data_IF_468746896350
#
_entry.id   IF_468746896350
#
_cell.length_a   1.000
_cell.length_b   1.000
_cell.length_c   1.000
_cell.angle_alpha   90.00
_cell.angle_beta   90.00
_cell.angle_gamma   90.00
#
_symmetry.space_group_name_H-M   'P 1'
#
loop_
_entity.id
_entity.type
_entity.pdbx_description
1 polymer ?
#
# COMPACT_ATOMS: atom_id res chain seq x y z
N UNK A 1 -10.33 -7.31 23.30
CA UNK A 1 -11.23 -7.43 24.25
C UNK A 1 -12.34 -6.17 24.20
N UNK A 2 -11.99 -5.06 23.73
CA UNK A 2 -13.15 -4.40 23.51
C UNK A 2 -13.64 -4.58 22.60
N UNK A 3 -13.82 -5.34 21.35
CA UNK A 3 -14.81 -5.82 20.20
C UNK A 3 -15.16 -6.69 20.51
N UNK A 4 -15.02 -7.63 20.96
CA UNK A 4 -15.89 -8.94 22.43
C UNK A 4 -16.81 -8.60 23.40
N UNK A 5 -16.70 -7.17 24.02
CA UNK A 5 -17.61 -6.47 25.11
C UNK A 5 -18.79 -6.31 23.72
N UNK A 6 -18.53 -5.27 22.70
CA UNK A 6 -19.54 -4.48 22.20
C UNK A 6 -19.99 -5.63 21.44
N UNK A 7 -19.85 -7.13 21.15
CA UNK A 7 -20.61 -8.17 20.17
C UNK A 7 -21.40 -8.64 21.59
N UNK A 8 -20.80 -8.91 23.07
CA UNK A 8 -21.51 -9.68 23.90
C UNK A 8 -22.49 -8.74 24.27
N UNK A 9 -22.54 -7.62 23.91
CA UNK A 9 -23.54 -5.96 24.62
C UNK A 9 -24.29 -6.57 23.21
N UNK A 10 -23.95 -6.35 22.23
CA UNK A 10 -25.28 -6.44 21.45
C UNK A 10 -26.26 -7.62 20.93
N UNK A 11 -25.22 -8.90 21.53
CA UNK A 11 -26.14 -10.10 21.54
C UNK A 11 -27.21 -10.47 23.03
N UNK A 12 -26.65 -9.94 23.78
CA UNK A 12 -27.51 -9.47 25.08
C UNK A 12 -28.67 -8.86 24.39
N UNK A 13 -28.30 -7.75 24.00
CA UNK A 13 -29.69 -6.95 23.58
C UNK A 13 -31.03 -7.46 22.63
N UNK A 14 -30.05 -8.64 21.59
CA UNK A 14 -30.92 -8.56 20.74
C UNK A 14 -31.86 -10.32 21.69
N UNK A 15 -31.34 -10.90 22.51
CA UNK A 15 -31.94 -12.03 23.62
C UNK A 15 -32.75 -10.88 24.32
N UNK A 16 -33.21 -9.69 24.26
CA UNK A 16 -34.28 -9.05 25.18
C UNK A 16 -33.67 -8.81 26.28
N UNK A 17 -32.03 -8.87 26.47
CA UNK A 17 -31.21 -8.67 28.08
C UNK A 17 -30.91 -7.45 28.38
N UNK A 18 -29.72 -6.96 29.41
CA UNK A 18 -29.41 -5.34 29.61
C UNK A 18 -27.86 -5.70 29.10
N UNK A 19 -27.73 -4.65 28.38
CA UNK A 19 -26.35 -4.02 28.47
C UNK A 19 -25.32 -4.53 30.07
N UNK A 20 -24.52 -5.19 29.43
CA UNK A 20 -23.19 -5.10 31.03
C UNK A 20 -23.67 -6.81 31.92
N UNK A 21 -24.89 -7.80 31.27
CA UNK A 21 -25.42 -8.39 31.54
C UNK A 21 -24.33 -9.82 31.57
N UNK A 22 -23.36 -10.17 31.32
CA UNK A 22 -22.30 -10.95 30.54
C UNK A 22 -22.62 -12.08 31.35
N UNK A 23 -24.09 -12.32 31.97
CA UNK A 23 -24.81 -13.82 32.55
C UNK A 23 -25.00 -14.60 31.61
N UNK A 24 -25.87 -13.47 30.89
CA UNK A 24 -26.44 -14.09 29.34
C UNK A 24 -25.16 -14.16 28.28
N UNK A 25 -24.76 -13.53 27.59
CA UNK A 25 -23.17 -13.54 27.04
C UNK A 25 -22.17 -12.57 27.77
N UNK A 26 -21.05 -14.37 27.81
CA UNK A 26 -20.02 -13.24 28.37
C UNK A 26 -18.67 -13.09 27.02
N UNK A 27 -18.35 -11.63 27.33
CA UNK A 27 -17.18 -11.34 26.26
C UNK A 27 -16.28 -12.19 25.78
N UNK A 28 -15.45 -13.14 26.93
CA UNK A 28 -14.21 -14.39 27.08
C UNK A 28 -14.80 -15.77 26.37
N UNK A 29 -15.83 -15.80 27.57
CA UNK A 29 -16.24 -17.26 27.60
C UNK A 29 -17.31 -17.42 26.07
N UNK A 30 -18.10 -16.53 25.85
CA UNK A 30 -18.88 -17.08 24.45
C UNK A 30 -17.94 -16.71 23.06
N UNK A 31 -18.13 -15.43 23.28
CA UNK A 31 -17.81 -14.34 21.75
C UNK A 31 -16.16 -14.90 21.51
N UNK A 32 -15.01 -14.92 22.61
CA UNK A 32 -14.02 -14.79 22.41
C UNK A 32 -13.62 -16.78 22.46
N UNK A 33 -14.38 -17.59 22.26
CA UNK A 33 -14.29 -18.99 22.56
C UNK A 33 -13.36 -19.40 21.75
N UNK A 34 -12.56 -20.59 21.85
CA UNK A 34 -11.77 -20.93 20.55
C UNK A 34 -10.84 -20.58 19.80
N UNK A 35 -10.42 -18.54 20.47
CA UNK A 35 -9.52 -17.89 19.51
C UNK A 35 -8.61 -17.38 20.81
N UNK A 36 -7.87 -16.77 20.47
CA UNK A 36 -6.29 -16.17 20.47
C UNK A 36 -6.12 -14.89 20.17
N UNK A 37 -5.32 -14.10 20.47
CA UNK A 37 -5.19 -12.98 19.76
C UNK A 37 -4.17 -13.52 18.82
N UNK A 38 -3.47 -14.11 18.84
CA UNK A 38 -2.13 -14.71 18.17
C UNK A 38 -2.46 -15.20 17.00
N UNK A 39 -3.79 -15.72 16.83
CA UNK A 39 -4.31 -16.70 15.25
C UNK A 39 -5.08 -15.42 14.86
N UNK A 40 -5.76 -14.36 15.50
CA UNK A 40 -7.02 -13.17 15.41
C UNK A 40 -6.43 -12.38 14.37
N UNK A 41 -5.07 -11.55 15.89
CA UNK A 41 -4.62 -10.27 15.46
C UNK A 41 -4.02 -10.18 13.91
N UNK A 42 -3.01 -11.53 13.80
CA UNK A 42 -2.62 -11.37 12.48
C UNK A 42 -3.65 -11.66 11.29
N UNK A 43 -4.44 -12.12 11.33
CA UNK A 43 -5.65 -12.84 10.38
C UNK A 43 -6.39 -11.19 10.08
N UNK A 44 -6.77 -10.67 11.51
CA UNK A 44 -7.12 -9.19 10.95
C UNK A 44 -6.12 -8.01 10.26
N UNK A 45 -5.05 -7.99 10.84
CA UNK A 45 -3.95 -7.44 9.74
C UNK A 45 -3.98 -7.81 8.64
N UNK A 46 -3.46 -9.34 8.36
CA UNK A 46 -3.88 -9.44 6.59
C UNK A 46 -4.88 -9.04 5.98
N UNK A 47 -6.28 -9.02 6.48
CA UNK A 47 -7.78 -8.39 6.33
C UNK A 47 -7.82 -7.08 5.96
N UNK A 48 -6.83 -6.55 6.63
CA UNK A 48 -7.11 -4.86 6.73
C UNK A 48 -6.04 -4.77 5.20
N UNK A 49 -5.24 -5.22 5.35
CA UNK A 49 -4.37 -4.74 4.18
C UNK A 49 -5.05 -5.04 2.93
N UNK A 50 -5.83 -6.27 2.55
CA UNK A 50 -6.03 -6.55 1.29
C UNK A 50 -7.48 -5.78 1.15
N UNK A 51 -8.19 -4.82 2.78
CA UNK A 51 -9.13 -4.00 2.19
C UNK A 51 -8.58 -2.66 1.57
N UNK A 52 -7.14 -2.57 1.83
CA UNK A 52 -6.46 -0.91 1.59
C UNK A 52 -5.93 -1.02 -0.20
N UNK A 53 -5.50 -2.06 -0.01
CA UNK A 53 -4.95 -2.47 -1.69
C UNK A 53 -5.63 -2.03 -2.84
N UNK A 54 -6.96 -2.24 -2.99
CA UNK A 54 -7.52 -1.62 -3.56
C UNK A 54 -7.52 -0.46 -4.05
N UNK A 55 -7.65 0.45 -3.13
CA UNK A 55 -7.72 1.70 -3.26
C UNK A 55 -6.33 1.97 -4.05
N UNK A 56 -4.95 1.75 -3.65
CA UNK A 56 -3.80 2.09 -3.93
C UNK A 56 -4.02 1.54 -5.34
N UNK A 57 -4.24 0.08 -5.70
CA UNK A 57 -4.11 -0.13 -7.30
C UNK A 57 -5.08 0.50 -7.85
N UNK A 58 -6.25 0.82 -7.74
CA UNK A 58 -7.04 1.47 -8.32
C UNK A 58 -6.57 3.19 -8.99
N UNK A 59 -5.77 4.02 -7.88
CA UNK A 59 -4.91 5.13 -7.99
C UNK A 59 -3.88 4.94 -9.16
N UNK A 60 -2.89 3.74 -8.56
CA UNK A 60 -2.20 3.17 -9.74
C UNK A 60 -2.64 2.78 -11.21
N UNK A 61 -3.51 2.27 -11.43
CA UNK A 61 -4.11 1.94 -12.59
C UNK A 61 -4.60 3.51 -13.23
N UNK A 62 -5.38 4.14 -12.75
CA UNK A 62 -5.42 5.56 -12.81
C UNK A 62 -4.33 6.64 -13.28
N UNK A 63 -3.62 6.39 -12.52
CA UNK A 63 -1.97 6.90 -12.83
C UNK A 63 -1.32 6.16 -14.20
N UNK A 64 -1.53 5.24 -14.39
CA UNK A 64 -1.05 4.51 -15.72
C UNK A 64 -1.62 5.02 -16.61
N UNK A 65 -2.89 4.81 -16.68
CA UNK A 65 -3.60 5.53 -18.25
C UNK A 65 -3.48 7.21 -18.36
N UNK A 66 -2.86 7.69 -17.14
CA UNK A 66 -2.56 9.37 -17.27
C UNK A 66 -1.32 9.60 -18.34
N UNK A 67 -0.61 8.67 -17.63
CA UNK A 67 1.15 8.14 -18.42
C UNK A 67 0.54 8.50 -20.15
N UNK A 68 -0.20 6.76 -20.02
CA UNK A 68 -0.40 7.01 -21.33
C UNK A 68 -0.97 7.77 -22.55
N UNK A 69 -1.76 8.38 -21.82
CA UNK A 69 -2.41 9.64 -22.90
C UNK A 69 -1.43 10.91 -22.59
N UNK A 70 -0.40 10.85 -21.61
CA UNK A 70 0.56 12.14 -21.90
C UNK A 70 1.63 11.21 -23.13
N UNK A 71 1.72 10.43 -22.77
CA UNK A 71 2.52 9.82 -23.55
C UNK A 71 1.88 10.19 -25.23
N UNK A 72 0.83 9.80 -25.81
CA UNK A 72 0.25 10.04 -26.87
C UNK A 72 0.43 11.11 -27.14
N UNK A 73 0.01 12.40 -26.11
CA UNK A 73 0.23 13.59 -26.41
C UNK A 73 1.51 14.54 -27.33
N UNK A 74 2.92 13.47 -26.36
CA UNK A 74 3.47 13.98 -26.60
C UNK A 74 4.53 13.41 -27.33
N UNK A 75 4.01 12.74 -28.30
CA UNK A 75 4.57 11.89 -28.96
C UNK A 75 5.45 12.16 -30.32
N UNK A 76 4.66 13.67 -30.86
CA UNK A 76 5.00 14.02 -31.73
C UNK A 76 6.75 15.24 -31.49
N UNK A 77 6.67 15.31 -29.95
CA UNK A 77 7.64 16.13 -29.55
C UNK A 77 8.92 16.06 -29.44
N UNK A 78 10.13 16.18 -30.31
CA UNK A 78 11.48 15.73 -29.96
C UNK A 78 11.91 16.41 -29.33
N UNK A 79 12.98 15.93 -28.18
CA UNK A 79 13.89 15.98 -27.00
C UNK A 79 15.39 15.18 -27.33
N UNK A 80 16.35 15.85 -26.65
CA UNK A 80 17.17 15.18 -26.33
C UNK A 80 17.31 14.31 -25.45
N UNK A 81 17.35 12.78 -25.55
CA UNK A 81 17.70 11.65 -24.68
C UNK A 81 19.13 12.11 -23.98
N UNK A 82 18.99 11.66 -22.67
CA UNK A 82 20.25 11.88 -21.59
C UNK A 82 20.58 10.60 -21.04
N UNK A 83 22.00 10.63 -21.09
CA UNK A 83 22.29 9.15 -19.94
C UNK A 83 23.56 9.96 -18.89
N UNK A 84 23.86 10.15 -17.86
CA UNK A 84 24.32 10.41 -16.88
C UNK A 84 24.26 11.93 -16.74
N UNK A 85 23.22 12.82 -17.60
CA UNK A 85 22.49 14.23 -17.74
C UNK A 85 23.52 14.62 -18.66
N UNK A 86 24.24 13.98 -19.65
CA UNK A 86 25.29 14.41 -21.01
C UNK A 86 24.27 14.11 -22.16
N UNK A 87 24.09 14.21 -22.95
CA UNK A 87 23.44 14.89 -24.33
C UNK A 87 24.01 13.34 -25.18
N UNK A 88 23.03 12.85 -25.40
CA UNK A 88 22.94 11.39 -25.85
C UNK A 88 22.49 11.15 -26.95
N UNK A 89 21.43 10.75 -28.17
CA UNK A 89 20.71 10.78 -29.21
C UNK A 89 19.26 11.47 -29.02
N UNK A 90 18.45 11.92 -29.91
CA UNK A 90 17.19 12.27 -30.11
C UNK A 90 16.17 11.11 -29.91
N UNK A 91 15.19 11.45 -28.83
CA UNK A 91 14.08 10.74 -28.80
C UNK A 91 12.65 11.59 -28.85
N UNK A 92 11.57 10.99 -28.77
CA UNK A 92 10.51 11.79 -28.68
C UNK A 92 9.98 11.86 -27.22
N UNK A 93 9.69 13.01 -26.16
CA UNK A 93 9.16 13.20 -25.31
C UNK A 93 8.42 12.11 -24.52
N UNK A 94 7.35 11.73 -25.89
CA UNK A 94 6.03 10.38 -25.24
C UNK A 94 6.81 9.42 -25.05
N UNK A 95 7.87 9.17 -25.58
CA UNK A 95 8.49 7.69 -25.07
C UNK A 95 8.85 7.47 -23.53
N UNK A 96 9.39 9.36 -22.89
CA UNK A 96 9.74 8.62 -21.45
C UNK A 96 8.58 8.61 -20.90
N UNK A 97 7.29 9.53 -21.05
CA UNK A 97 6.35 8.99 -20.40
C UNK A 97 5.55 7.34 -20.98
N UNK A 98 5.84 6.83 -21.86
CA UNK A 98 5.40 5.50 -22.20
C UNK A 98 6.64 4.65 -21.00
N UNK A 99 7.10 4.44 -20.89
CA UNK A 99 7.93 4.35 -19.88
C UNK A 99 7.89 4.34 -18.60
N UNK A 100 7.19 5.13 -18.44
CA UNK A 100 6.75 5.31 -16.67
C UNK A 100 5.71 4.51 -16.78
N UNK A 101 4.91 4.52 -18.22
CA UNK A 101 3.28 3.93 -17.97
C UNK A 101 3.43 2.62 -17.47
N UNK A 102 4.87 1.91 -18.40
CA UNK A 102 5.04 0.43 -18.18
C UNK A 102 5.72 0.02 -17.31
N UNK A 103 6.71 1.11 -16.65
CA UNK A 103 7.03 1.09 -14.76
C UNK A 103 5.95 0.70 -13.99
N UNK A 104 4.73 1.49 -14.07
CA UNK A 104 3.65 1.36 -13.24
C UNK A 104 3.15 0.06 -13.27
N UNK A 105 2.96 0.07 -14.64
CA UNK A 105 2.01 -1.45 -14.87
C UNK A 105 2.65 -2.80 -14.49
N UNK A 106 4.31 -2.44 -14.08
CA UNK A 106 4.67 -3.80 -13.42
C UNK A 106 4.75 -3.78 -11.94
N UNK A 107 4.35 -2.53 -11.49
CA UNK A 107 4.41 -2.10 -10.36
C UNK A 107 3.34 -2.73 -9.64
N UNK A 108 2.11 -2.68 -10.48
CA UNK A 108 0.48 -3.09 -10.08
C UNK A 108 0.77 -4.65 -10.05
N UNK A 109 1.15 -5.04 -11.28
CA UNK A 109 1.22 -6.60 -11.32
C UNK A 109 2.53 -7.26 -10.05
N UNK A 110 3.51 -6.99 -9.55
CA UNK A 110 3.74 -7.27 -8.27
C UNK A 110 2.97 -7.25 -7.19
N UNK A 111 2.23 -5.86 -6.79
CA UNK A 111 1.19 -5.85 -5.69
C UNK A 111 0.33 -7.04 -5.82
N UNK A 112 -0.18 -6.79 -7.13
CA UNK A 112 -1.24 -8.22 -7.47
C UNK A 112 -0.91 -9.71 -7.32
N UNK A 113 0.14 -10.14 -7.22
CA UNK A 113 1.08 -11.45 -7.03
C UNK A 113 1.28 -11.41 -5.52
N UNK A 114 1.49 -10.45 -4.99
CA UNK A 114 2.20 -10.53 -3.43
C UNK A 114 1.03 -10.28 -2.63
N UNK A 115 0.28 -9.91 -3.00
CA UNK A 115 -1.42 -10.10 -2.01
C UNK A 115 -1.89 -11.47 -1.81
N UNK A 116 -1.23 -12.25 -2.71
CA UNK A 116 -1.88 -13.48 -2.35
C UNK A 116 -1.57 -14.30 -1.47
N UNK A 117 -0.26 -13.81 -0.65
CA UNK A 117 0.21 -14.19 0.38
C UNK A 117 -0.85 -14.09 1.55
N UNK A 118 -1.59 -12.99 1.10
CA UNK A 118 -2.03 -12.97 2.65
C UNK A 118 -3.56 -13.78 2.67
N UNK A 119 -3.85 -14.89 1.89
CA UNK A 119 -4.67 -15.24 1.51
C UNK A 119 -4.97 -16.01 2.73
N UNK A 120 -3.54 -16.71 2.93
CA UNK A 120 -3.44 -17.92 3.82
C UNK A 120 -3.36 -17.55 5.27
N UNK A 121 -4.14 -17.84 6.43
CA UNK A 121 -4.60 -17.78 7.71
C UNK A 121 -3.65 -18.53 8.21
N UNK A 122 -3.23 -17.93 9.82
CA UNK A 122 -3.54 -18.82 10.91
C UNK A 122 -4.77 -18.93 11.95
N UNK A 123 -5.51 -18.76 11.38
CA UNK A 123 -6.93 -18.43 12.12
C UNK A 123 -7.42 -20.10 12.57
N UNK A 124 -7.47 -20.46 13.91
CA UNK A 124 -8.28 -21.34 14.43
C UNK A 124 -6.59 -22.53 14.79
N UNK A 125 -5.62 -21.88 14.58
CA UNK A 125 -4.38 -22.34 15.54
C UNK A 125 -4.11 -22.00 16.71
N UNK A 126 -5.19 -21.23 17.18
CA UNK A 126 -5.40 -20.57 19.11
C UNK A 126 -3.96 -19.82 19.09
N UNK A 127 -3.23 -20.43 20.65
CA UNK A 127 -2.10 -20.17 20.83
C UNK A 127 -1.10 -20.09 20.30
N UNK A 128 -0.31 -21.33 20.15
CA UNK A 128 0.53 -21.49 18.92
C UNK A 128 0.79 -21.93 17.69
N UNK A 129 -0.56 -22.55 17.54
CA UNK A 129 -0.62 -23.32 16.48
C UNK A 129 -1.12 -24.94 16.67
N UNK A 130 -1.13 -25.48 17.93
CA UNK A 130 -1.61 -26.47 18.36
C UNK A 130 -3.48 -26.44 18.26
N UNK A 131 -4.13 -25.94 18.25
CA UNK A 131 -5.73 -25.54 18.12
C UNK A 131 -5.82 -26.23 19.49
N UNK A 132 -5.32 -26.19 20.39
CA UNK A 132 -6.03 -26.69 21.58
C UNK A 132 -7.17 -25.79 22.12
N UNK A 133 -8.04 -26.38 22.95
CA UNK A 133 -9.23 -25.79 23.21
C UNK A 133 -10.36 -25.25 21.91
N UNK A 134 -10.40 -25.63 20.70
CA UNK A 134 -10.70 -25.36 19.35
C UNK A 134 -11.27 -26.80 19.30
N UNK A 135 -12.31 -26.79 18.72
CA UNK A 135 -13.68 -27.90 18.30
C UNK A 135 -13.13 -28.24 16.89
N UNK A 136 -13.00 -29.79 16.30
CA UNK A 136 -12.85 -29.95 15.33
C UNK A 136 -13.88 -29.10 14.27
N UNK A 137 -15.19 -29.02 14.81
CA UNK A 137 -16.36 -28.50 14.35
C UNK A 137 -15.74 -26.64 13.94
N UNK A 138 -15.14 -26.26 14.79
CA UNK A 138 -14.69 -24.32 14.24
C UNK A 138 -13.68 -24.78 13.40
N UNK A 139 -12.28 -25.64 13.89
CA UNK A 139 -11.46 -25.28 12.88
C UNK A 139 -11.50 -25.70 10.98
N UNK A 140 -12.80 -26.72 10.83
CA UNK A 140 -13.19 -26.56 9.59
C UNK A 140 -14.02 -25.76 8.96
N UNK A 141 -14.60 -24.74 9.96
CA UNK A 141 -15.68 -23.84 9.63
C UNK A 141 -15.24 -22.28 9.51
N UNK A 142 -14.45 -21.76 10.42
CA UNK A 142 -14.21 -20.53 10.67
C UNK A 142 -13.05 -20.05 9.55
N UNK A 143 -12.11 -20.70 8.78
CA UNK A 143 -11.71 -20.05 7.81
C UNK A 143 -12.88 -20.00 6.55
N UNK A 144 -13.08 -20.93 6.06
CA UNK A 144 -14.40 -20.90 5.32
C UNK A 144 -15.29 -20.12 5.60
N UNK A 145 -15.93 -20.28 6.66
CA UNK A 145 -17.11 -19.03 6.91
C UNK A 145 -16.52 -17.48 6.50
N UNK A 146 -15.63 -17.32 7.52
CA UNK A 146 -14.38 -15.70 7.44
C UNK A 146 -14.43 -15.54 5.48
N UNK A 147 -14.05 -16.50 4.74
CA UNK A 147 -14.03 -16.23 2.96
C UNK A 147 -15.43 -15.86 2.78
N UNK A 148 -16.38 -16.32 2.92
CA UNK A 148 -17.78 -16.66 2.17
C UNK A 148 -18.44 -15.43 2.56
N UNK A 149 -17.82 -14.50 4.31
CA UNK A 149 -18.30 -13.14 4.67
C UNK A 149 -17.61 -12.00 4.22
N UNK A 150 -16.33 -12.09 3.71
CA UNK A 150 -15.16 -10.96 3.19
C UNK A 150 -15.20 -11.38 1.61
N UNK A 151 -15.45 -12.65 0.75
CA UNK A 151 -15.40 -12.63 -0.58
C UNK A 151 -14.05 -12.84 -0.68
N UNK A 152 -13.18 -12.76 0.11
CA UNK A 152 -11.50 -13.17 -0.55
C UNK A 152 -11.11 -15.03 -0.49
N UNK A 153 -10.78 -15.14 -1.25
CA UNK A 153 -10.08 -16.86 -1.10
C UNK A 153 -9.25 -17.22 -0.17
N UNK A 154 -10.05 -17.05 1.32
CA UNK A 154 -8.77 -17.48 2.08
C UNK A 154 -8.45 -18.42 2.45
N UNK A 155 -7.90 -19.15 2.48
CA UNK A 155 -7.49 -20.62 2.76
C UNK A 155 -6.88 -20.94 4.18
N UNK A 156 -7.01 -21.53 5.77
CA UNK A 156 -5.87 -22.41 6.55
C UNK A 156 -4.92 -22.48 5.97
N UNK A 157 -3.73 -22.27 6.59
CA UNK A 157 -2.21 -22.91 6.49
C UNK A 157 -2.08 -24.29 7.56
N UNK A 158 -1.82 -25.05 6.23
CA UNK A 158 -1.09 -25.88 6.47
C UNK A 158 -0.34 -26.46 7.53
N UNK A 159 0.52 -25.21 7.75
CA UNK A 159 1.14 -25.65 9.18
C UNK A 159 0.65 -24.47 9.71
N UNK A 160 0.19 -24.39 11.26
CA UNK A 160 -0.54 -23.66 11.95
C UNK A 160 0.42 -23.00 12.75
N UNK A 161 1.43 -24.07 13.50
CA UNK A 161 2.61 -23.25 14.48
C UNK A 161 3.88 -22.68 13.43
N UNK A 162 4.09 -22.78 11.82
CA UNK A 162 4.68 -21.79 10.75
C UNK A 162 3.92 -20.49 10.73
N UNK A 163 2.59 -20.43 10.83
CA UNK A 163 1.96 -19.54 9.92
C UNK A 163 1.84 -18.10 11.31
N UNK A 164 1.88 -18.56 12.64
CA UNK A 164 1.37 -18.09 13.60
C UNK A 164 3.17 -17.50 14.44
N UNK A 165 4.22 -18.13 14.06
CA UNK A 165 5.24 -17.53 14.18
C UNK A 165 6.10 -16.53 13.21
N UNK A 166 5.96 -16.77 11.92
CA UNK A 166 6.26 -16.03 11.08
C UNK A 166 5.83 -14.85 9.58
N UNK A 167 6.47 -13.48 10.11
CA UNK A 167 5.58 -12.43 9.24
C UNK A 167 5.69 -12.34 8.17
N UNK A 168 6.99 -13.46 7.27
CA UNK A 168 6.87 -12.80 5.98
C UNK A 168 6.30 -12.58 5.25
N UNK A 169 5.16 -13.29 4.82
CA UNK A 169 3.89 -12.35 4.09
C UNK A 169 3.66 -10.92 4.04
N UNK A 170 3.67 -10.02 5.24
CA UNK A 170 3.96 -8.88 5.55
C UNK A 170 4.80 -8.31 4.43
N UNK A 171 6.23 -8.78 5.01
CA UNK A 171 7.30 -8.47 4.85
C UNK A 171 7.58 -8.43 3.19
N UNK A 172 6.90 -9.80 2.61
CA UNK A 172 6.62 -9.53 0.94
C UNK A 172 5.80 -8.18 0.35
N UNK A 173 4.75 -8.02 0.82
CA UNK A 173 4.15 -6.85 0.48
C UNK A 173 4.43 -5.74 0.84
N UNK A 174 5.47 -5.23 1.58
CA UNK A 174 5.86 -4.09 2.17
C UNK A 174 7.46 -4.04 1.10
N UNK A 175 7.95 -5.07 0.57
CA UNK A 175 8.85 -5.06 -0.18
C UNK A 175 8.53 -4.48 -1.38
N UNK A 176 7.19 -5.00 -2.15
CA UNK A 176 6.59 -4.55 -3.20
C UNK A 176 6.44 -3.02 -3.14
N UNK A 177 5.54 -2.98 -2.10
CA UNK A 177 5.15 -1.09 -1.86
C UNK A 177 6.58 -0.76 -1.95
N UNK A 178 7.94 -1.17 -1.28
CA UNK A 178 9.15 -0.27 -1.50
C UNK A 178 9.41 0.00 -2.76
N UNK A 179 9.30 -1.44 -3.40
CA UNK A 179 10.12 -1.26 -4.95
C UNK A 179 8.88 -0.34 -6.01
N UNK A 180 7.40 -0.21 -5.48
CA UNK A 180 6.64 0.85 -6.07
C UNK A 180 7.22 2.78 -5.56
N UNK A 181 7.52 2.92 -4.48
CA UNK A 181 7.60 3.93 -4.03
C UNK A 181 8.81 4.37 -4.66
N UNK A 182 9.92 3.28 -4.63
CA UNK A 182 11.35 3.89 -5.61
C UNK A 182 11.17 4.12 -6.74
N UNK A 183 10.64 3.55 -7.85
CA UNK A 183 10.07 3.77 -9.20
C UNK A 183 9.18 5.14 -9.42
N UNK A 184 7.80 5.48 -8.37
CA UNK A 184 7.88 6.76 -7.94
C UNK A 184 8.53 7.90 -8.20
N UNK A 185 9.73 7.60 -6.77
CA UNK A 185 10.30 8.73 -6.43
C UNK A 185 11.06 8.84 -8.11
N UNK A 186 11.68 7.55 -8.22
CA UNK A 186 12.74 8.39 -9.80
C UNK A 186 11.94 9.09 -10.57
N UNK A 187 10.31 8.33 -11.31
CA UNK A 187 9.86 9.37 -12.07
C UNK A 187 9.81 11.03 -11.60
N UNK A 188 9.64 11.16 -10.34
CA UNK A 188 9.22 12.10 -9.98
C UNK A 188 10.13 13.28 -10.15
N UNK A 189 11.72 13.12 -9.34
CA UNK A 189 13.12 13.81 -9.79
C UNK A 189 13.34 13.69 -11.19
N UNK A 190 12.96 13.06 -12.13
CA UNK A 190 13.20 13.10 -13.41
C UNK A 190 11.59 14.00 -13.98
N UNK A 191 10.86 14.14 -13.59
CA UNK A 191 9.73 15.47 -13.54
C UNK A 191 9.85 16.77 -13.33
N UNK A 192 10.58 16.75 -11.80
CA UNK A 192 11.40 18.33 -11.32
C UNK A 192 12.19 17.80 -12.51
N UNK A 193 13.71 17.42 -12.52
CA UNK A 193 14.63 17.71 -13.50
C UNK A 193 13.92 18.22 -15.10
N UNK A 194 12.74 18.00 -15.52
CA UNK A 194 12.54 18.22 -17.22
C UNK A 194 11.87 19.77 -16.68
N UNK A 195 11.29 19.99 -15.75
CA UNK A 195 10.45 21.09 -14.92
C UNK A 195 11.84 22.30 -14.50
N UNK A 196 12.50 22.17 -14.56
CA UNK A 196 13.62 23.12 -13.96
C UNK A 196 13.85 24.19 -14.66
N UNK A 197 14.15 25.49 -14.09
CA UNK A 197 14.65 26.57 -14.97
C UNK A 197 13.25 27.54 -14.67
N UNK A 198 12.65 27.92 -15.56
CA UNK A 198 12.85 27.98 -17.22
C UNK A 198 13.85 28.34 -17.91
N UNK A 199 14.32 29.44 -17.47
CA UNK A 199 15.35 30.07 -18.25
C UNK A 199 17.33 29.43 -18.53
N UNK A 200 17.57 28.79 -17.20
CA UNK A 200 18.94 28.16 -16.67
C UNK A 200 18.74 26.57 -16.29
N UNK A 201 17.60 26.32 -16.59
CA UNK A 201 17.31 25.21 -16.53
C UNK A 201 16.82 24.23 -17.89
N UNK A 202 16.18 22.73 -17.74
CA UNK A 202 15.82 22.48 -19.02
C UNK A 202 14.73 22.92 -19.44
N UNK A 203 13.92 23.00 -18.72
CA UNK A 203 12.43 23.77 -19.38
C UNK A 203 11.61 22.65 -20.11
N UNK A 204 12.15 21.76 -20.39
CA UNK A 204 11.52 20.38 -21.09
C UNK A 204 9.70 20.64 -21.13
N UNK A 205 9.59 20.40 -19.66
CA UNK A 205 8.08 20.57 -19.30
C UNK A 205 7.73 21.37 -18.03
N UNK A 206 6.37 21.90 -18.06
CA UNK A 206 5.77 22.26 -17.40
C UNK A 206 4.66 22.15 -16.13
N UNK A 207 5.25 22.42 -15.13
CA UNK A 207 4.44 21.34 -14.07
C UNK A 207 3.29 22.37 -13.42
N UNK A 208 1.98 22.04 -13.31
CA UNK A 208 1.25 23.23 -12.56
C UNK A 208 0.91 23.90 -11.35
N UNK A 209 0.60 24.95 -11.14
CA UNK A 209 1.76 25.85 -10.14
C UNK A 209 0.58 25.45 -9.02
N UNK A 210 0.95 24.46 -7.93
CA UNK A 210 0.21 23.83 -7.19
C UNK A 210 0.69 24.39 -5.49
N UNK A 211 0.80 25.36 -5.43
CA UNK A 211 1.59 26.45 -4.08
C UNK A 211 1.54 27.66 -4.80
N UNK A 212 1.75 28.60 -3.54
CA UNK A 212 2.15 30.14 -3.78
C UNK A 212 3.46 30.45 -4.22
N UNK A 213 3.81 31.31 -5.13
CA UNK A 213 5.44 31.31 -5.17
C UNK A 213 5.99 31.89 -4.29
N UNK A 214 7.01 32.01 -4.65
CA UNK A 214 7.98 32.88 -3.76
C UNK A 214 7.66 34.40 -3.25
N UNK A 215 7.97 34.52 -1.61
CA UNK A 215 7.87 36.17 -1.83
C UNK A 215 9.19 37.10 -1.71
N UNK A 216 10.04 36.58 -1.92
CA UNK A 216 11.36 37.01 -2.53
C UNK A 216 11.82 37.15 -4.04
N UNK A 217 10.98 35.57 -4.84
CA UNK A 217 11.25 35.64 -6.01
C UNK A 217 10.10 35.51 -6.49
N UNK A 218 9.63 36.47 -7.61
CA UNK A 218 8.52 36.44 -7.82
C UNK A 218 8.50 35.78 -9.08
N UNK A 219 7.50 34.93 -9.01
CA UNK A 219 7.48 33.47 -10.16
C UNK A 219 8.16 32.38 -10.22
N UNK A 220 8.70 32.36 -9.17
CA UNK A 220 9.29 31.13 -8.69
C UNK A 220 7.75 30.00 -8.03
N UNK A 221 7.51 29.04 -8.74
CA UNK A 221 6.52 27.93 -8.25
C UNK A 221 7.42 26.81 -8.23
N UNK A 222 7.56 26.15 -7.12
CA UNK A 222 8.51 24.77 -6.81
C UNK A 222 7.50 23.67 -7.83
N UNK A 223 7.36 23.01 -8.11
CA UNK A 223 7.02 21.34 -8.41
C UNK A 223 7.15 20.54 -6.97
N UNK A 224 5.95 21.22 -6.60
CA UNK A 224 5.74 20.49 -4.77
C UNK A 224 4.53 19.17 -5.10
N UNK A 225 4.03 19.31 -6.25
CA UNK A 225 3.38 17.40 -6.10
C UNK A 225 4.12 16.98 -6.56
N UNK A 226 5.34 16.44 -7.45
CA UNK A 226 6.39 15.75 -7.13
C UNK A 226 7.50 15.37 -6.13
N UNK A 227 7.21 16.65 -5.37
CA UNK A 227 8.33 16.59 -4.25
C UNK A 227 7.63 15.66 -2.87
N UNK A 228 6.43 16.37 -2.84
CA UNK A 228 5.30 15.42 -1.47
C UNK A 228 5.74 13.78 -2.16
N UNK A 229 5.24 13.38 -3.06
CA UNK A 229 5.33 12.16 -3.48
C UNK A 229 6.81 11.11 -3.49
N UNK A 230 8.19 12.20 -3.54
CA UNK A 230 9.25 11.51 -3.06
C UNK A 230 9.54 11.86 -1.63
N UNK A 231 8.91 12.69 -1.05
CA UNK A 231 8.85 12.32 0.62
C UNK A 231 8.34 11.35 0.90
N UNK A 232 7.13 10.63 0.05
CA UNK A 232 6.16 9.54 1.20
C UNK A 232 6.80 8.21 0.46
N UNK A 233 7.44 8.11 -0.78
CA UNK A 233 8.17 7.36 -0.99
C UNK A 233 9.49 7.35 0.05
N UNK A 234 10.23 8.14 0.46
CA UNK A 234 10.91 7.86 1.62
C UNK A 234 10.59 7.48 3.14
N UNK A 235 9.52 7.46 3.49
CA UNK A 235 8.44 7.58 4.52
C UNK A 235 8.73 5.48 4.53
N UNK A 236 8.11 5.21 2.58
CA UNK A 236 7.87 3.73 2.84
C UNK A 236 8.95 3.20 3.00
N UNK A 237 10.18 3.67 2.20
CA UNK A 237 11.20 2.87 2.37
C UNK A 237 11.67 2.36 3.64
N UNK A 238 11.71 3.84 4.77
CA UNK A 238 11.64 3.63 5.95
C UNK A 238 10.90 2.59 6.54
N UNK A 239 9.63 2.81 6.50
CA UNK A 239 8.70 1.59 6.93
C UNK A 239 8.77 0.26 6.53
N UNK A 240 9.89 -0.26 4.99
CA UNK A 240 9.99 -1.68 4.34
C UNK A 240 11.20 -1.75 5.87
N UNK A 241 12.13 -1.58 6.04
CA UNK A 241 13.11 -1.51 7.07
C UNK A 241 12.23 -1.75 8.45
N UNK A 242 11.71 -0.71 8.76
CA UNK A 242 11.20 -1.33 10.20
C UNK A 242 10.56 -2.54 10.31
N UNK A 243 9.38 -2.84 8.97
CA UNK A 243 8.75 -3.99 9.47
C UNK A 243 9.84 -5.67 9.23
N UNK A 244 10.82 -5.03 8.20
CA UNK A 244 11.88 -6.42 8.12
C UNK A 244 12.43 -6.67 9.11
N UNK A 245 13.13 -5.69 10.11
CA UNK A 245 13.20 -5.82 11.53
C UNK A 245 12.66 -6.57 12.49
N UNK A 246 11.13 -5.53 12.62
CA UNK A 246 10.20 -6.55 13.30
C UNK A 246 9.55 -8.14 12.99
N UNK A 247 9.82 -8.36 11.91
CA UNK A 247 9.19 -9.49 11.50
C UNK A 247 10.68 -10.72 11.41
N UNK A 248 11.88 -10.13 11.46
CA UNK A 248 13.12 -10.56 12.62
C UNK A 248 13.13 -11.13 13.40
N UNK A 249 13.02 -10.24 14.22
CA UNK A 249 12.92 -10.10 15.78
C UNK A 249 12.09 -11.17 16.51
N UNK A 250 11.11 -11.72 15.36
CA UNK A 250 10.13 -12.76 16.13
C UNK A 250 11.38 -13.57 17.36
N UNK A 251 10.49 -14.55 18.09
CA UNK A 251 11.17 -15.48 18.82
C UNK A 251 10.27 -16.69 18.95
N UNK A 252 10.52 -17.93 18.87
CA UNK A 252 10.22 -18.86 18.94
C UNK A 252 8.21 -18.93 18.33
N UNK A 253 7.30 -19.08 18.76
CA UNK A 253 6.13 -19.81 18.44
C UNK A 253 5.29 -18.35 18.10
N UNK A 254 6.07 -16.99 18.92
CA UNK A 254 5.02 -15.85 18.19
C UNK A 254 5.93 -14.72 17.67
N UNK A 255 5.68 -13.99 16.50
CA UNK A 255 6.56 -12.85 16.57
C UNK A 255 5.29 -11.53 17.35
N UNK A 256 5.71 -11.11 18.30
CA UNK A 256 5.23 -10.02 19.10
C UNK A 256 5.12 -8.46 18.72
N UNK A 257 6.07 -8.54 17.40
CA UNK A 257 6.31 -7.45 16.98
C UNK A 257 4.75 -6.73 15.94
N UNK A 258 3.91 -7.26 15.44
CA UNK A 258 3.17 -7.54 14.83
C UNK A 258 2.41 -6.32 14.92
N UNK A 259 2.20 -5.02 16.10
CA UNK A 259 1.54 -3.58 16.10
C UNK A 259 2.21 -2.76 15.11
N UNK A 260 3.68 -2.87 15.27
CA UNK A 260 4.82 -1.71 14.69
C UNK A 260 4.37 -2.03 13.16
N UNK A 261 4.22 -3.58 12.83
CA UNK A 261 4.67 -3.90 11.44
C UNK A 261 2.85 -3.44 10.63
N UNK A 262 1.85 -3.81 11.34
CA UNK A 262 0.58 -2.99 10.86
C UNK A 262 0.51 -1.51 10.88
N UNK A 263 1.43 -0.57 11.90
CA UNK A 263 0.84 0.63 11.86
C UNK A 263 2.17 0.78 10.58
N UNK A 264 3.13 0.95 10.21
CA UNK A 264 3.99 0.79 9.20
C UNK A 264 3.33 0.41 8.42
N UNK A 265 2.65 -0.91 7.59
CA UNK A 265 2.26 -1.00 6.45
C UNK A 265 1.00 -0.29 6.45
N UNK A 266 0.25 -0.55 6.91
CA UNK A 266 -1.26 0.30 6.34
C UNK A 266 -0.65 1.81 6.81
N UNK A 267 0.15 2.60 6.93
CA UNK A 267 0.51 3.91 6.94
C UNK A 267 1.53 4.28 5.52
N UNK A 268 2.21 3.41 5.26
CA UNK A 268 2.98 3.15 3.86
C UNK A 268 1.79 3.11 2.65
N UNK A 269 0.93 2.03 2.70
CA UNK A 269 -0.38 2.25 1.94
C UNK A 269 -1.62 3.31 1.44
N UNK A 270 -1.50 3.62 3.13
CA UNK A 270 -2.60 4.87 2.53
C UNK A 270 -1.92 5.84 2.57
N UNK A 271 -1.17 6.41 2.78
CA UNK A 271 0.05 7.50 2.06
C UNK A 271 0.89 7.49 1.20
N UNK A 272 1.13 6.39 0.16
CA UNK A 272 1.29 5.93 -1.18
C UNK A 272 -0.38 6.35 -1.62
N UNK A 273 -1.62 5.69 -1.86
CA UNK A 273 -2.71 5.69 -2.26
C UNK A 273 -3.01 7.44 -2.73
N UNK A 274 -2.67 8.27 -1.62
CA UNK A 274 -2.95 9.78 -1.22
C UNK A 274 -1.89 10.70 -2.22
N UNK A 275 -0.76 10.05 -2.45
CA UNK A 275 0.48 10.29 -3.15
C UNK A 275 0.35 10.16 -3.92
N UNK A 276 -0.40 8.96 -4.85
CA UNK A 276 -0.60 8.66 -6.26
C UNK A 276 -1.85 9.92 -6.93
N UNK A 277 -2.81 10.02 -6.31
CA UNK A 277 -4.13 10.34 -6.35
C UNK A 277 -3.70 11.92 -6.74
N UNK A 278 -3.30 12.44 -5.68
CA UNK A 278 -2.36 13.91 -5.62
C UNK A 278 -1.65 13.58 -7.00
N UNK A 279 -0.85 12.98 -7.60
CA UNK A 279 -0.14 13.20 -8.45
C UNK A 279 -0.68 12.64 -9.84
N UNK A 280 -2.00 12.37 -9.99
CA UNK A 280 -2.91 12.15 -11.35
C UNK A 280 -3.71 13.14 -10.68
N UNK A 281 -4.07 13.61 -9.93
CA UNK A 281 -5.25 14.67 -10.00
C UNK A 281 -4.66 16.36 -10.27
N UNK A 282 -3.33 16.51 -9.92
CA UNK A 282 -2.88 17.59 -9.75
C UNK A 282 -1.38 17.91 -10.12
N UNK A 283 -0.55 16.90 -11.40
CA UNK A 283 0.56 16.82 -12.03
C UNK A 283 0.18 16.21 -13.43
N UNK A 284 0.32 15.02 -13.24
CA UNK A 284 0.61 14.38 -14.59
C UNK A 284 -0.64 14.98 -15.97
N UNK A 285 -1.74 15.04 -15.88
CA UNK A 285 -2.76 15.15 -16.80
C UNK A 285 -2.52 16.92 -17.06
N UNK A 286 -2.61 17.77 -16.50
CA UNK A 286 -2.67 18.76 -16.12
C UNK A 286 -0.81 19.47 -16.46
N UNK A 287 0.12 18.48 -16.51
CA UNK A 287 1.30 19.27 -17.57
C UNK A 287 1.27 19.03 -18.99
N UNK A 288 2.00 20.47 -19.40
CA UNK A 288 2.01 20.52 -20.35
C UNK A 288 3.51 20.79 -20.91
N UNK A 289 3.99 21.05 -22.54
CA UNK A 289 4.63 21.33 -22.94
C UNK A 289 4.84 22.83 -23.95
N UNK A 290 6.21 23.57 -23.77
CA UNK A 290 6.19 24.33 -25.30
C UNK A 290 6.93 24.19 -26.38
N UNK A 291 7.97 22.68 -26.20
CA UNK A 291 8.92 22.27 -27.07
C UNK A 291 8.48 21.99 -28.23
N UNK A 292 8.78 23.12 -29.40
CA UNK A 292 8.23 23.02 -30.92
C UNK A 292 9.39 22.24 -31.23
N UNK A 293 8.92 21.70 -32.64
CA UNK A 293 9.97 21.47 -33.28
C UNK A 293 10.81 22.62 -33.85
N UNK A 294 11.49 22.64 -34.47
CA UNK A 294 12.64 23.88 -34.85
C UNK A 294 11.83 23.84 -36.41
#
# INVERSE_FOLDING_TARGET
MNANEVIANRAIEILGGTKGDYTIVHPNDHVNMAQSTNDVIPSAGKLTVLDLLPDLLHALESLHAALLDKSQEFDHILKMGRTQLEDAVPMRLGQSFHAYATMIERDIRRIERARKELFTLNLGGTAIGTTINASDYYLHHIVPTLAAVTGYPLMQSDDLFDATENLDGFVTISNTLKTCAVNLSKMCNDLRLLSSGPRTGFGEINLPPMQNGSSIMPGKINPVIPEVVTQVAFHVIGNDTTITMAAEAGQMELNAFEPVVFYSLFSSITSMTGAVNTLVKNCIPVSYTHLTLP
#
